data_IF_316844592574
#
_entry.id   IF_316844592574
#
_cell.length_a   1.000
_cell.length_b   1.000
_cell.length_c   1.000
_cell.angle_alpha   90.00
_cell.angle_beta   90.00
_cell.angle_gamma   90.00
#
_symmetry.space_group_name_H-M   'P 1'
#
loop_
_entity.id
_entity.type
_entity.pdbx_description
1 polymer ?
#
# COMPACT_ATOMS: atom_id res chain seq x y z
N UNK A 1 7.20 23.72 -29.12
CA UNK A 1 8.44 23.65 -28.09
C UNK A 1 9.35 22.15 -28.57
N UNK A 2 10.23 22.22 -29.11
CA UNK A 2 10.63 20.74 -29.82
C UNK A 2 11.97 20.09 -28.81
N UNK A 3 11.58 19.23 -28.42
CA UNK A 3 12.27 18.70 -27.69
C UNK A 3 12.51 17.23 -27.76
N UNK A 4 13.99 16.09 -27.72
CA UNK A 4 14.38 14.97 -28.10
C UNK A 4 13.62 14.06 -26.91
N UNK A 5 13.11 13.30 -27.32
CA UNK A 5 12.18 11.99 -26.52
C UNK A 5 13.04 10.61 -26.21
N UNK A 6 13.56 10.07 -25.12
CA UNK A 6 13.71 8.41 -25.97
C UNK A 6 12.74 7.52 -24.88
N UNK A 7 12.32 6.22 -25.40
CA UNK A 7 11.66 5.31 -25.28
C UNK A 7 12.22 3.82 -25.20
N UNK A 8 12.89 3.68 -24.15
CA UNK A 8 12.44 2.17 -24.04
C UNK A 8 12.69 0.99 -23.18
N UNK A 9 12.61 -0.07 -23.43
CA UNK A 9 11.71 -1.14 -23.14
C UNK A 9 11.25 -2.33 -24.04
N UNK A 10 10.03 -2.75 -23.50
CA UNK A 10 9.27 -3.65 -24.92
C UNK A 10 8.61 -2.66 -24.76
N UNK A 11 9.23 -1.64 -26.05
CA UNK A 11 8.09 -0.41 -26.33
C UNK A 11 7.10 -0.79 -27.73
N UNK A 12 7.64 -1.57 -28.12
CA UNK A 12 6.71 -2.22 -29.27
C UNK A 12 5.77 -3.50 -29.05
N UNK A 13 6.19 -4.52 -27.90
CA UNK A 13 4.97 -5.41 -28.00
C UNK A 13 3.88 -4.64 -26.66
N UNK A 14 4.43 -3.76 -25.86
CA UNK A 14 3.48 -3.12 -24.77
C UNK A 14 2.68 -2.06 -25.93
N UNK A 15 3.10 -1.91 -27.18
CA UNK A 15 2.36 -1.08 -28.00
C UNK A 15 2.31 0.80 -26.96
N UNK A 16 3.85 1.05 -26.07
CA UNK A 16 4.17 2.27 -25.73
C UNK A 16 4.28 3.29 -26.80
N UNK A 17 4.98 2.50 -28.27
CA UNK A 17 5.77 3.56 -28.83
C UNK A 17 4.31 3.77 -30.18
N UNK A 18 3.53 3.18 -30.56
CA UNK A 18 2.28 3.85 -31.04
C UNK A 18 0.88 4.39 -29.91
N UNK A 19 1.15 3.83 -29.06
CA UNK A 19 0.67 5.29 -28.06
C UNK A 19 0.76 6.55 -28.07
N UNK A 20 2.12 6.65 -27.87
CA UNK A 20 3.22 8.00 -28.02
C UNK A 20 2.97 8.43 -28.96
N UNK A 21 3.34 8.08 -30.22
CA UNK A 21 2.89 8.60 -31.33
C UNK A 21 1.45 8.83 -31.78
N UNK A 22 0.29 8.23 -31.41
CA UNK A 22 -0.81 8.57 -31.22
C UNK A 22 -0.96 9.87 -30.55
N UNK A 23 -0.34 10.18 -29.28
CA UNK A 23 -0.59 11.21 -28.67
C UNK A 23 -0.15 12.72 -28.96
N UNK A 24 0.95 12.51 -30.19
CA UNK A 24 1.36 13.12 -30.33
C UNK A 24 0.40 14.06 -31.72
N UNK A 25 -0.26 13.05 -32.49
CA UNK A 25 -0.55 13.74 -33.17
C UNK A 25 -2.38 13.83 -33.21
N UNK A 26 -3.01 13.57 -31.65
CA UNK A 26 -4.23 14.11 -31.15
C UNK A 26 -4.35 15.15 -30.45
N UNK A 27 -2.92 15.35 -29.74
CA UNK A 27 -2.75 16.69 -29.35
C UNK A 27 -1.85 17.74 -30.39
N UNK A 28 -2.22 17.21 -32.01
CA UNK A 28 -1.29 18.63 -32.97
C UNK A 28 0.13 18.86 -32.55
N UNK A 29 0.75 17.98 -32.23
CA UNK A 29 2.23 18.40 -32.71
C UNK A 29 2.74 17.06 -33.65
N UNK A 30 3.76 17.36 -33.72
CA UNK A 30 4.70 16.83 -35.03
C UNK A 30 5.86 16.24 -34.57
N UNK A 31 6.06 14.73 -35.20
CA UNK A 31 7.19 14.51 -34.81
C UNK A 31 8.37 13.70 -35.91
N UNK A 32 9.11 13.53 -35.71
CA UNK A 32 10.34 12.62 -36.26
C UNK A 32 11.06 11.65 -35.44
N UNK A 33 11.45 10.53 -36.02
CA UNK A 33 11.75 9.36 -35.42
C UNK A 33 13.13 9.52 -35.87
N UNK A 34 14.10 10.11 -34.43
CA UNK A 34 15.62 9.88 -35.14
C UNK A 34 16.65 8.61 -34.95
N UNK A 35 15.67 7.49 -33.96
CA UNK A 35 16.46 6.26 -34.02
C UNK A 35 15.45 5.07 -33.16
N UNK A 36 15.36 4.21 -34.18
CA UNK A 36 14.70 3.11 -33.83
C UNK A 36 15.45 2.11 -34.00
N UNK A 37 15.44 1.09 -32.85
CA UNK A 37 16.39 -0.23 -32.50
C UNK A 37 15.56 -1.08 -31.91
N UNK A 38 15.11 -2.56 -32.88
CA UNK A 38 14.40 -3.35 -32.26
C UNK A 38 14.84 -4.72 -32.13
N UNK A 39 14.32 -5.50 -30.67
CA UNK A 39 14.28 -6.03 -30.08
C UNK A 39 14.72 -7.14 -30.87
N UNK A 40 15.39 -8.41 -30.75
CA UNK A 40 15.45 -9.61 -32.00
C UNK A 40 14.69 -10.68 -31.41
N UNK A 41 14.14 -10.76 -29.86
CA UNK A 41 13.33 -11.74 -29.80
C UNK A 41 12.32 -11.01 -28.46
N UNK A 42 11.00 -11.76 -27.85
CA UNK A 42 10.43 -11.36 -27.04
C UNK A 42 11.09 -10.92 -25.92
N UNK A 43 12.09 -10.82 -25.35
CA UNK A 43 12.63 -10.44 -24.09
C UNK A 43 13.49 -9.60 -24.31
N UNK A 44 14.25 -9.23 -25.51
CA UNK A 44 15.07 -8.08 -25.58
C UNK A 44 14.05 -6.98 -25.95
N UNK A 45 14.82 -5.93 -25.36
CA UNK A 45 14.25 -4.52 -25.20
C UNK A 45 14.22 -3.49 -26.33
N UNK A 46 13.62 -2.72 -26.92
CA UNK A 46 13.39 -1.87 -28.07
C UNK A 46 13.48 -0.86 -27.25
N UNK A 47 14.71 0.18 -28.43
CA UNK A 47 15.08 1.53 -28.16
C UNK A 47 14.41 2.90 -29.17
N UNK A 48 14.05 4.13 -28.97
CA UNK A 48 13.37 4.47 -29.77
C UNK A 48 13.65 6.25 -29.26
N UNK A 49 14.64 6.88 -30.44
CA UNK A 49 14.68 8.37 -29.95
C UNK A 49 14.12 9.61 -30.85
N UNK A 50 13.21 10.01 -30.50
CA UNK A 50 12.18 10.48 -31.50
C UNK A 50 12.11 12.44 -31.29
N UNK A 51 12.08 13.04 -31.93
CA UNK A 51 12.50 14.49 -32.06
C UNK A 51 10.72 14.59 -32.36
N UNK A 52 10.49 15.84 -30.95
CA UNK A 52 8.96 15.81 -31.13
C UNK A 52 8.90 17.96 -30.68
N UNK A 53 7.98 18.22 -31.49
CA UNK A 53 7.42 19.23 -31.61
C UNK A 53 6.06 19.65 -30.93
N UNK A 54 5.59 20.60 -29.83
CA UNK A 54 4.16 20.77 -29.85
C UNK A 54 3.79 21.63 -28.46
N UNK A 55 2.58 21.89 -28.02
CA UNK A 55 2.45 22.36 -26.79
C UNK A 55 2.87 21.74 -25.91
N UNK A 56 2.85 22.33 -24.60
CA UNK A 56 3.77 22.41 -23.48
C UNK A 56 2.80 21.16 -22.72
N UNK A 57 1.37 20.83 -22.87
CA UNK A 57 0.58 19.81 -22.46
C UNK A 57 1.09 18.28 -23.22
N UNK A 58 1.70 18.46 -24.24
CA UNK A 58 1.70 17.50 -25.09
C UNK A 58 3.07 16.74 -24.18
N UNK A 59 4.51 17.04 -23.93
CA UNK A 59 4.92 16.88 -23.59
C UNK A 59 4.81 15.86 -21.73
N UNK A 60 3.78 16.39 -21.42
CA UNK A 60 3.46 16.13 -20.16
C UNK A 60 2.49 14.43 -20.08
N UNK A 61 2.06 14.39 -21.38
CA UNK A 61 1.16 13.13 -21.73
C UNK A 61 2.54 12.31 -22.47
N UNK A 62 3.42 12.56 -22.94
CA UNK A 62 4.51 11.12 -23.28
C UNK A 62 5.32 10.94 -22.19
N UNK A 63 5.36 12.06 -21.28
CA UNK A 63 6.54 11.50 -19.92
C UNK A 63 5.32 10.58 -19.24
N UNK A 64 4.09 10.71 -18.92
CA UNK A 64 3.45 9.33 -18.66
C UNK A 64 3.38 8.49 -19.43
N UNK A 65 3.22 8.69 -20.64
CA UNK A 65 3.22 7.02 -21.65
C UNK A 65 4.71 6.88 -21.20
N UNK A 66 5.63 7.46 -20.76
CA UNK A 66 6.91 6.41 -20.68
C UNK A 66 8.03 6.86 -21.48
N UNK A 67 8.07 8.30 -22.18
CA UNK A 67 9.29 9.00 -22.66
C UNK A 67 9.89 9.28 -21.99
N UNK A 68 11.27 9.85 -21.97
CA UNK A 68 12.73 10.34 -21.48
C UNK A 68 12.93 11.41 -21.76
N UNK A 69 12.68 12.80 -21.40
CA UNK A 69 13.00 13.82 -21.91
C UNK A 69 14.23 14.17 -21.80
N UNK A 70 14.86 15.54 -22.32
CA UNK A 70 16.11 15.88 -22.07
C UNK A 70 16.75 16.44 -21.26
N UNK A 71 17.64 15.74 -20.32
CA UNK A 71 18.12 15.94 -18.84
C UNK A 71 18.00 17.44 -18.31
N UNK A 72 17.16 17.82 -18.32
CA UNK A 72 16.96 19.36 -17.65
C UNK A 72 16.98 19.26 -15.87
N UNK A 73 17.69 20.12 -15.49
CA UNK A 73 18.21 20.18 -13.94
C UNK A 73 16.50 20.13 -13.42
N UNK A 74 16.29 19.64 -12.41
CA UNK A 74 15.16 19.86 -11.39
C UNK A 74 14.61 21.14 -11.19
N UNK A 75 13.83 21.97 -11.34
CA UNK A 75 13.22 23.17 -11.35
C UNK A 75 12.69 22.93 -9.97
N UNK A 76 12.86 23.98 -8.53
CA UNK A 76 12.91 24.84 -7.66
C UNK A 76 12.06 25.58 -7.14
N UNK A 77 10.79 25.51 -6.46
CA UNK A 77 10.66 27.25 -5.84
C UNK A 77 10.48 27.16 -4.79
N UNK A 78 10.68 28.36 -3.50
CA UNK A 78 10.76 27.85 -2.23
C UNK A 78 9.51 28.21 -1.77
N UNK A 79 9.15 27.67 -0.90
CA UNK A 79 7.64 27.37 0.34
C UNK A 79 7.25 28.84 0.47
N UNK A 80 5.99 29.40 -0.25
CA UNK A 80 5.91 30.81 0.70
C UNK A 80 5.57 31.07 2.31
N UNK A 81 5.39 29.76 2.41
CA UNK A 81 5.01 29.99 4.12
C UNK A 81 5.30 28.16 4.59
N UNK A 82 4.68 28.28 6.15
CA UNK A 82 4.61 26.92 6.93
C UNK A 82 3.43 26.16 6.33
N UNK A 83 3.49 24.88 5.89
CA UNK A 83 2.19 23.57 4.94
C UNK A 83 1.92 24.56 3.89
N UNK A 84 2.39 25.77 3.36
CA UNK A 84 1.79 26.29 2.07
C UNK A 84 3.09 25.76 0.87
N UNK A 85 2.34 25.51 -0.54
CA UNK A 85 3.33 25.10 -1.56
C UNK A 85 3.44 25.89 -2.53
N UNK A 86 4.67 26.32 -3.32
CA UNK A 86 4.27 26.98 -4.68
C UNK A 86 3.50 26.40 -5.47
N UNK A 87 2.66 27.77 -6.62
CA UNK A 87 1.26 27.37 -7.41
C UNK A 87 1.75 26.19 -7.99
N UNK A 88 3.04 26.27 -8.83
CA UNK A 88 3.17 24.85 -9.77
C UNK A 88 3.76 23.47 -9.13
N UNK A 89 3.54 23.26 -7.69
CA UNK A 89 4.13 22.28 -7.46
C UNK A 89 4.00 20.65 -7.75
N UNK A 90 5.12 19.97 -8.34
CA UNK A 90 4.85 18.83 -8.26
C UNK A 90 4.14 17.75 -6.83
N UNK A 91 3.26 17.32 -7.83
CA UNK A 91 2.47 15.98 -6.90
C UNK A 91 3.18 14.56 -7.07
N UNK A 92 3.52 14.22 -5.60
CA UNK A 92 4.67 13.04 -6.52
C UNK A 92 3.09 11.98 -5.88
N UNK A 93 3.35 11.15 -7.10
CA UNK A 93 2.75 9.77 -7.06
C UNK A 93 3.34 8.79 -6.12
N UNK A 94 2.84 7.40 -6.40
CA UNK A 94 3.80 6.20 -5.37
C UNK A 94 4.38 5.46 -6.02
N UNK A 95 4.62 5.90 -7.15
CA UNK A 95 5.71 5.09 -8.24
C UNK A 95 6.96 5.64 -8.36
N UNK A 96 8.00 4.59 -8.25
CA UNK A 96 9.69 4.89 -8.06
C UNK A 96 9.80 6.47 -8.96
N UNK A 97 10.22 7.31 -8.53
CA UNK A 97 10.74 8.56 -8.63
C UNK A 97 12.07 8.83 -8.40
N UNK A 98 12.78 9.66 -9.64
CA UNK A 98 13.94 10.47 -9.33
C UNK A 98 13.80 11.79 -10.06
N UNK A 99 14.90 12.54 -9.70
CA UNK A 99 14.76 13.69 -10.33
C UNK A 99 16.31 14.25 -10.50
N UNK A 100 16.55 14.60 -11.28
CA UNK A 100 17.66 15.24 -12.69
C UNK A 100 17.72 16.15 -11.43
N UNK A 101 19.61 16.34 -10.41
CA UNK A 101 19.88 17.44 -9.68
C UNK A 101 21.68 17.01 -9.71
N UNK A 102 22.28 18.39 -10.15
CA UNK A 102 23.46 18.34 -9.68
C UNK A 102 24.62 17.48 -10.76
N UNK A 103 23.74 17.27 -11.98
CA UNK A 103 24.17 16.34 -13.52
C UNK A 103 23.97 14.94 -13.07
N UNK A 104 23.14 14.41 -11.80
CA UNK A 104 22.78 12.65 -11.97
C UNK A 104 21.42 12.39 -11.30
N UNK A 105 20.82 11.31 -11.84
CA UNK A 105 19.56 11.34 -11.31
C UNK A 105 19.79 10.60 -10.15
N UNK A 106 18.99 11.04 -8.99
CA UNK A 106 18.56 10.94 -7.63
C UNK A 106 16.88 10.55 -7.35
N UNK A 107 17.32 9.07 -6.19
CA UNK A 107 15.91 8.73 -6.24
C UNK A 107 15.20 9.30 -4.88
N UNK A 108 14.12 10.02 -5.20
CA UNK A 108 13.06 10.65 -3.82
C UNK A 108 13.64 9.38 -2.95
N UNK A 109 13.23 10.05 -1.89
CA UNK A 109 13.39 8.97 -0.53
C UNK A 109 11.79 9.32 -0.19
N UNK A 110 11.92 8.01 0.47
CA UNK A 110 10.28 7.67 1.20
C UNK A 110 8.86 8.38 0.84
N UNK A 111 8.87 8.20 -0.32
CA UNK A 111 8.11 8.14 -1.54
C UNK A 111 6.49 7.44 -0.85
N UNK A 112 5.43 8.46 -1.18
CA UNK A 112 4.50 8.18 -1.26
C UNK A 112 3.70 9.22 -1.95
N UNK A 113 2.44 8.61 -2.15
CA UNK A 113 1.26 9.26 -3.06
C UNK A 113 1.00 11.05 -2.12
N UNK A 114 0.28 11.50 -3.23
CA UNK A 114 -0.18 13.34 -2.52
C UNK A 114 0.45 13.54 -1.71
N UNK A 115 1.82 13.60 -1.81
CA UNK A 115 2.93 14.61 -1.43
C UNK A 115 4.08 15.21 -2.37
N UNK A 116 4.70 16.24 -1.98
CA UNK A 116 5.68 16.93 -2.52
C UNK A 116 7.47 16.38 -2.52
N UNK A 117 7.91 16.53 -3.92
CA UNK A 117 9.81 16.61 -3.45
C UNK A 117 10.21 17.48 -2.64
N UNK A 118 10.79 17.88 -1.70
CA UNK A 118 11.85 18.88 -1.52
C UNK A 118 13.07 18.38 -1.76
N UNK A 119 13.74 19.51 -1.69
CA UNK A 119 15.30 19.31 -2.23
C UNK A 119 15.84 19.80 -0.54
N UNK A 120 16.55 18.98 -0.76
CA UNK A 120 17.39 18.84 1.02
C UNK A 120 18.73 19.19 1.13
N UNK A 121 19.70 19.74 0.41
CA UNK A 121 21.15 20.16 -0.01
C UNK A 121 20.94 19.60 -1.27
N UNK A 122 21.51 17.94 -1.42
CA UNK A 122 21.73 17.25 -2.81
C UNK A 122 20.94 15.89 -2.47
N UNK A 123 19.80 16.29 -1.66
CA UNK A 123 18.85 14.83 -1.79
C UNK A 123 17.20 15.23 -2.31
N UNK A 124 16.73 14.40 -2.89
CA UNK A 124 15.03 14.65 -3.00
C UNK A 124 14.38 13.56 -2.04
N UNK A 125 13.30 14.34 -0.99
CA UNK A 125 13.24 13.82 0.12
C UNK A 125 11.35 13.80 -0.20
N UNK A 126 10.58 12.55 -0.34
CA UNK A 126 9.20 13.03 -0.32
C UNK A 126 8.56 13.72 1.48
N UNK A 127 8.00 14.74 0.88
CA UNK A 127 7.34 15.50 1.93
C UNK A 127 5.83 16.07 2.04
N UNK A 128 5.13 15.32 3.05
CA UNK A 128 3.55 15.88 3.21
C UNK A 128 3.45 17.42 3.07
N UNK A 129 2.70 18.01 2.61
CA UNK A 129 2.17 19.22 2.71
C UNK A 129 2.65 19.56 4.18
N UNK A 130 1.18 19.54 5.26
CA UNK A 130 1.70 19.67 6.26
C UNK A 130 3.11 19.83 7.51
N UNK A 131 4.14 19.42 6.44
CA UNK A 131 5.25 19.20 6.83
C UNK A 131 6.35 20.35 6.29
N UNK A 132 5.63 20.68 5.30
CA UNK A 132 6.54 21.92 4.63
C UNK A 132 6.63 22.88 4.92
N UNK A 133 8.09 23.78 5.48
CA UNK A 133 8.41 24.70 6.14
C UNK A 133 8.76 25.94 5.10
N UNK A 134 8.42 26.97 5.69
CA UNK A 134 8.72 28.26 4.54
C UNK A 134 10.09 28.58 3.88
N UNK A 135 10.66 28.77 2.96
CA UNK A 135 11.56 28.75 2.69
C UNK A 135 12.43 27.56 1.78
N UNK A 136 11.92 26.02 1.95
CA UNK A 136 12.12 24.62 1.37
C UNK A 136 12.05 24.67 -0.24
N UNK A 137 12.87 24.41 -0.60
CA UNK A 137 13.16 24.30 -2.18
C UNK A 137 12.18 23.19 -2.46
N UNK A 138 10.95 23.44 -3.02
CA UNK A 138 9.40 22.78 -3.26
C UNK A 138 9.90 22.28 -4.65
N UNK A 139 9.80 21.16 -5.33
CA UNK A 139 10.00 20.66 -6.92
C UNK A 139 9.03 21.12 -7.73
N UNK A 140 9.24 22.01 -8.47
CA UNK A 140 7.53 22.60 -9.34
C UNK A 140 7.77 22.28 -10.91
N UNK A 141 6.78 21.77 -11.65
CA UNK A 141 7.08 21.46 -12.95
C UNK A 141 6.90 20.13 -12.98
N UNK A 142 7.23 19.44 -14.22
CA UNK A 142 7.85 18.12 -14.54
C UNK A 142 9.17 18.08 -14.96
N UNK A 143 9.63 18.64 -15.41
CA UNK A 143 11.29 19.00 -16.04
C UNK A 143 12.10 18.42 -14.84
N UNK A 144 13.15 17.14 -15.32
CA UNK A 144 13.72 16.85 -14.64
C UNK A 144 13.16 15.96 -12.73
N UNK A 145 12.15 15.51 -13.40
CA UNK A 145 11.41 14.27 -13.07
C UNK A 145 11.39 12.96 -13.73
N UNK A 146 11.12 11.79 -13.01
CA UNK A 146 11.25 10.73 -14.05
C UNK A 146 10.95 9.59 -12.90
N UNK A 147 9.68 8.84 -13.21
CA UNK A 147 8.35 8.35 -12.63
C UNK A 147 8.84 6.67 -13.56
N UNK A 148 9.14 5.68 -12.60
CA UNK A 148 9.38 4.93 -13.46
C UNK A 148 7.62 3.73 -12.61
N UNK A 149 7.04 3.84 -13.76
CA UNK A 149 5.50 3.17 -13.59
C UNK A 149 5.72 1.29 -13.67
N UNK A 150 4.91 0.57 -12.67
CA UNK A 150 5.41 -0.99 -12.74
C UNK A 150 4.86 -1.53 -14.17
N UNK A 151 5.71 -2.33 -14.74
CA UNK A 151 5.92 -2.72 -16.29
C UNK A 151 3.74 -3.57 -15.65
N UNK A 152 3.27 -3.50 -16.73
CA UNK A 152 1.61 -4.04 -16.72
C UNK A 152 1.95 -5.78 -17.42
N UNK A 153 0.85 -6.30 -16.69
CA UNK A 153 0.70 -7.50 -17.00
C UNK A 153 0.86 -8.03 -19.32
N UNK A 154 1.67 -8.93 -19.33
CA UNK A 154 1.86 -9.13 -20.95
C UNK A 154 0.62 -10.36 -20.93
N UNK A 155 -0.11 -10.77 -20.76
CA UNK A 155 -1.35 -11.75 -21.02
C UNK A 155 -2.02 -11.19 -22.15
N UNK A 156 -2.20 -11.68 -23.01
CA UNK A 156 -3.17 -11.32 -24.14
C UNK A 156 -4.06 -11.17 -23.79
N UNK A 157 -4.96 -9.78 -23.72
CA UNK A 157 -6.28 -9.88 -23.19
C UNK A 157 -7.19 -10.24 -24.90
N UNK A 158 -7.66 -11.10 -24.98
CA UNK A 158 -8.53 -11.63 -26.12
C UNK A 158 -9.28 -10.10 -26.44
N UNK A 159 -9.77 -10.25 -27.88
CA UNK A 159 -10.92 -8.87 -28.51
C UNK A 159 -12.15 -9.27 -27.52
N UNK A 160 -12.88 -10.60 -27.15
CA UNK A 160 -13.29 -11.10 -26.79
C UNK A 160 -13.30 -11.58 -25.00
N UNK A 161 -13.98 -11.64 -24.08
CA UNK A 161 -13.60 -12.51 -23.68
C UNK A 161 -14.40 -12.28 -21.77
N UNK A 162 -15.32 -13.16 -21.19
CA UNK A 162 -16.26 -13.08 -19.81
C UNK A 162 -15.75 -13.35 -18.36
N UNK A 163 -15.43 -12.33 -17.49
CA UNK A 163 -14.65 -12.31 -16.21
C UNK A 163 -13.35 -11.99 -15.99
N UNK A 164 -13.39 -10.80 -16.76
CA UNK A 164 -11.89 -10.12 -17.32
C UNK A 164 -11.98 -8.77 -16.17
N UNK A 165 -13.18 -8.97 -15.23
CA UNK A 165 -13.26 -7.78 -14.25
C UNK A 165 -12.06 -8.17 -13.22
N UNK A 166 -11.33 -7.25 -12.46
CA UNK A 166 -10.43 -7.28 -11.36
C UNK A 166 -11.14 -7.96 -10.49
N UNK A 167 -12.17 -7.21 -9.57
CA UNK A 167 -12.68 -7.63 -8.87
C UNK A 167 -14.31 -8.06 -8.86
N UNK A 168 -14.51 -9.23 -8.33
CA UNK A 168 -15.57 -10.26 -8.81
C UNK A 168 -15.64 -11.62 -7.06
N UNK A 169 -16.50 -11.37 -6.74
CA UNK A 169 -16.99 -12.73 -5.63
C UNK A 169 -17.51 -13.77 -6.10
N UNK A 170 -17.50 -13.80 -8.11
CA UNK A 170 -17.73 -15.05 -8.51
C UNK A 170 -15.99 -15.64 -9.38
N UNK A 171 -14.59 -15.10 -8.61
CA UNK A 171 -13.47 -15.65 -9.01
C UNK A 171 -13.32 -16.93 -7.71
N UNK A 172 -12.81 -17.96 -8.79
CA UNK A 172 -12.03 -19.10 -7.71
C UNK A 172 -11.17 -18.70 -6.83
N UNK A 173 -11.13 -18.52 -5.69
CA UNK A 173 -10.19 -18.00 -4.22
C UNK A 173 -9.53 -18.88 -4.23
N UNK A 174 -9.97 -19.89 -4.36
CA UNK A 174 -8.84 -21.23 -4.08
C UNK A 174 -7.59 -21.59 -4.84
N UNK A 175 -7.79 -21.01 -6.02
CA UNK A 175 -5.72 -20.57 -7.04
C UNK A 175 -5.62 -19.20 -6.71
N UNK A 176 -5.99 -18.52 -6.39
CA UNK A 176 -4.99 -17.25 -5.64
C UNK A 176 -4.77 -17.24 -3.91
N UNK A 177 -5.15 -18.27 -2.94
CA UNK A 177 -4.91 -18.88 -2.07
C UNK A 177 -3.88 -19.57 -2.30
N UNK A 178 -3.78 -20.57 -2.90
CA UNK A 178 -2.48 -21.45 -3.19
C UNK A 178 -1.48 -20.59 -3.88
N UNK A 179 -1.57 -19.56 -4.88
CA UNK A 179 -0.55 -18.30 -5.19
C UNK A 179 -0.36 -17.42 -4.31
N UNK A 180 -1.06 -17.06 -3.45
CA UNK A 180 -0.35 -16.25 -2.28
C UNK A 180 -0.01 -16.82 -1.16
N UNK A 181 -0.01 -18.19 -1.10
CA UNK A 181 0.82 -18.90 0.21
C UNK A 181 1.96 -19.10 -0.55
N UNK A 182 2.16 -19.32 -1.88
CA UNK A 182 3.75 -19.93 -2.54
C UNK A 182 4.30 -18.20 -2.08
N UNK A 183 3.56 -17.17 -2.69
CA UNK A 183 4.41 -15.56 -2.27
C UNK A 183 5.08 -15.19 -1.24
N UNK A 184 3.91 -15.83 -0.02
CA UNK A 184 3.94 -15.11 1.19
C UNK A 184 5.39 -16.41 1.57
N UNK A 185 5.71 -17.56 1.81
CA UNK A 185 6.14 -18.51 1.53
C UNK A 185 7.69 -17.73 1.41
N UNK A 186 7.88 -17.55 -0.50
CA UNK A 186 8.74 -16.71 -0.88
C UNK A 186 9.40 -15.40 -0.37
N UNK A 187 8.11 -14.86 -0.27
CA UNK A 187 9.20 -13.74 1.26
C UNK A 187 9.41 -14.02 2.30
N UNK A 188 9.13 -14.78 3.25
CA UNK A 188 9.87 -15.04 4.22
C UNK A 188 11.34 -15.87 4.20
N UNK A 189 11.14 -16.59 3.11
CA UNK A 189 12.46 -17.22 3.07
C UNK A 189 13.58 -16.63 2.79
N UNK A 190 13.21 -15.14 1.63
CA UNK A 190 13.83 -13.91 1.59
C UNK A 190 14.54 -13.23 2.89
N UNK A 191 13.92 -13.44 3.79
CA UNK A 191 13.42 -12.21 4.83
C UNK A 191 12.44 -11.65 4.75
N UNK A 192 11.68 -11.01 3.57
CA UNK A 192 10.90 -10.22 3.32
C UNK A 192 9.72 -9.41 4.65
N UNK A 193 9.65 -8.07 4.21
CA UNK A 193 8.69 -7.96 5.47
C UNK A 193 7.33 -7.84 5.17
N UNK A 194 6.16 -8.43 5.47
CA UNK A 194 4.83 -8.85 5.71
C UNK A 194 4.06 -7.71 6.57
N UNK A 195 3.25 -6.67 6.49
CA UNK A 195 2.65 -6.05 7.01
C UNK A 195 0.86 -6.66 7.40
N UNK A 196 0.18 -6.81 7.99
CA UNK A 196 -1.16 -7.08 8.14
C UNK A 196 -1.68 -6.27 9.08
N UNK A 197 -2.68 -5.66 7.96
CA UNK A 197 -3.78 -4.18 8.44
C UNK A 197 -5.55 -5.01 8.57
N UNK A 198 -5.55 -4.97 10.16
CA UNK A 198 -6.49 -5.55 10.52
C UNK A 198 -8.05 -4.74 11.16
N UNK A 199 -9.00 -5.34 10.44
CA UNK A 199 -10.53 -4.28 10.72
C UNK A 199 -10.50 -5.37 12.33
N UNK A 200 -11.96 -4.62 12.68
CA UNK A 200 -12.60 -5.30 13.62
C UNK A 200 -13.57 -6.36 13.46
N UNK A 201 -13.75 -6.73 12.20
CA UNK A 201 -14.68 -7.92 12.09
C UNK A 201 -13.77 -9.32 12.08
N UNK A 202 -12.23 -9.13 11.78
CA UNK A 202 -11.96 -10.52 11.98
C UNK A 202 -12.05 -11.39 13.45
N UNK A 203 -12.14 -10.35 14.64
CA UNK A 203 -12.25 -10.66 15.87
C UNK A 203 -13.91 -11.22 15.82
N UNK A 204 -14.98 -10.61 15.15
CA UNK A 204 -16.21 -11.20 15.33
C UNK A 204 -16.03 -12.72 14.06
N UNK A 205 -15.75 -13.01 13.47
CA UNK A 205 -15.62 -13.92 12.22
C UNK A 205 -14.52 -14.92 13.04
N UNK A 206 -13.65 -14.96 13.82
CA UNK A 206 -12.94 -15.71 14.02
C UNK A 206 -11.67 -16.41 13.45
N UNK A 207 -11.66 -15.55 12.70
CA UNK A 207 -10.32 -15.10 11.09
C UNK A 207 -9.05 -14.59 11.84
N UNK A 208 -9.07 -13.37 13.36
CA UNK A 208 -8.25 -13.53 13.93
C UNK A 208 -7.26 -14.82 14.50
N UNK A 209 -8.07 -15.92 14.88
CA UNK A 209 -6.96 -17.43 15.06
C UNK A 209 -6.44 -17.77 14.09
N UNK A 210 -6.77 -17.84 12.69
CA UNK A 210 -5.59 -17.90 11.49
C UNK A 210 -4.45 -17.16 11.37
N UNK A 211 -5.07 -15.67 12.43
CA UNK A 211 -3.91 -14.43 11.67
C UNK A 211 -2.69 -14.88 13.12
N UNK A 212 -3.50 -15.18 14.36
CA UNK A 212 -2.25 -15.70 15.18
C UNK A 212 -1.65 -16.41 15.67
N UNK A 213 -2.01 -17.91 14.24
CA UNK A 213 -0.80 -18.58 13.59
C UNK A 213 0.32 -18.17 12.69
N UNK A 214 -0.05 -17.10 11.78
CA UNK A 214 0.45 -16.50 11.00
C UNK A 214 1.91 -15.83 11.40
N UNK A 215 1.18 -15.10 12.65
CA UNK A 215 2.37 -14.20 13.36
C UNK A 215 3.35 -15.47 14.12
N UNK A 216 2.84 -16.48 15.01
CA UNK A 216 3.92 -17.55 15.16
C UNK A 216 4.81 -18.32 14.17
N UNK A 217 3.95 -18.38 12.63
CA UNK A 217 4.95 -18.78 12.03
C UNK A 217 5.84 -17.93 11.17
N UNK A 218 6.14 -16.90 11.60
CA UNK A 218 7.29 -15.47 11.34
C UNK A 218 5.97 -14.73 9.58
N UNK A 219 4.75 -14.89 9.81
CA UNK A 219 4.29 -14.16 8.42
C UNK A 219 4.37 -12.51 8.49
N UNK A 220 4.37 -12.55 9.82
CA UNK A 220 3.78 -11.27 9.84
C UNK A 220 4.84 -10.59 11.02
N UNK A 221 5.39 -9.45 9.95
CA UNK A 221 6.50 -8.28 10.71
C UNK A 221 6.06 -6.97 11.47
N UNK A 222 4.64 -6.51 10.90
CA UNK A 222 4.30 -5.41 11.54
C UNK A 222 2.66 -5.58 11.55
N UNK A 223 1.77 -5.35 12.43
CA UNK A 223 0.12 -5.02 12.35
C UNK A 223 -0.11 -4.18 12.46
N UNK A 224 -1.24 -3.45 11.29
CA UNK A 224 -1.79 -2.31 12.05
C UNK A 224 -3.26 -2.29 12.23
N UNK A 225 -3.77 -1.67 13.08
CA UNK A 225 -5.38 -2.14 13.02
C UNK A 225 -5.63 -0.46 14.29
N UNK A 226 -6.67 -0.76 14.72
CA UNK A 226 -7.76 0.36 15.32
C UNK A 226 -8.09 0.11 16.48
N UNK A 227 -8.74 0.64 17.73
CA UNK A 227 -8.56 0.28 19.17
C UNK A 227 -9.83 -1.01 18.96
N UNK A 228 -11.16 -0.98 18.41
CA UNK A 228 -12.08 -1.54 17.87
C UNK A 228 -11.81 -3.15 17.88
N UNK A 229 -10.78 -3.94 16.96
CA UNK A 229 -10.14 -4.80 16.93
C UNK A 229 -9.54 -4.58 18.39
N UNK A 230 -8.20 -4.28 18.89
CA UNK A 230 -7.67 -4.45 19.76
C UNK A 230 -8.48 -4.66 21.02
N UNK A 231 -9.36 -4.22 21.35
CA UNK A 231 -10.55 -4.38 22.35
C UNK A 231 -10.79 -5.83 21.84
N UNK A 232 -11.78 -5.86 21.02
CA UNK A 232 -12.12 -7.30 21.14
C UNK A 232 -11.36 -8.50 20.96
N UNK A 233 -10.09 -8.65 20.47
CA UNK A 233 -9.00 -9.37 20.57
C UNK A 233 -8.64 -10.06 22.17
N UNK A 234 -8.87 -8.95 22.89
CA UNK A 234 -8.61 -8.89 24.77
C UNK A 234 -9.77 -9.07 25.06
N UNK A 235 -10.85 -8.88 24.82
CA UNK A 235 -12.27 -9.61 25.52
C UNK A 235 -12.87 -10.50 24.67
N UNK A 236 -11.96 -11.23 23.63
CA UNK A 236 -12.13 -12.89 23.28
C UNK A 236 -11.60 -13.84 24.68
N UNK A 237 -9.91 -13.33 24.67
CA UNK A 237 -9.14 -13.81 25.65
C UNK A 237 -10.09 -14.16 27.06
N UNK A 238 -10.52 -12.79 27.30
CA UNK A 238 -10.80 -12.94 29.16
C UNK A 238 -12.30 -13.42 28.89
N UNK A 239 -12.70 -13.56 28.16
CA UNK A 239 -14.60 -14.34 28.12
C UNK A 239 -15.21 -14.40 27.33
N UNK A 240 -14.54 -15.24 26.02
CA UNK A 240 -14.82 -15.86 24.85
C UNK A 240 -15.59 -15.27 24.52
N UNK A 241 -15.92 -13.32 24.14
CA UNK A 241 -16.96 -12.62 23.39
C UNK A 241 -15.66 -11.91 23.00
N UNK A 242 -17.22 -11.62 21.71
CA UNK A 242 -16.88 -9.92 21.23
C UNK A 242 -17.75 -9.73 20.99
N UNK A 243 -18.26 -7.85 21.53
CA UNK A 243 -19.61 -7.20 21.90
C UNK A 243 -20.27 -8.29 22.75
N UNK A 244 -19.94 -9.03 23.41
CA UNK A 244 -20.64 -10.05 24.41
C UNK A 244 -21.65 -11.11 23.73
N UNK A 245 -21.35 -11.39 21.98
CA UNK A 245 -21.74 -12.46 21.22
C UNK A 245 -20.15 -13.28 21.49
N UNK A 246 -21.19 -14.38 21.92
CA UNK A 246 -20.20 -16.15 22.31
C UNK A 246 -19.19 -16.11 21.22
N UNK A 247 -18.33 -16.60 20.83
CA UNK A 247 -17.52 -16.78 20.10
C UNK A 247 -18.18 -18.39 19.26
N UNK A 248 -18.35 -18.99 19.87
CA UNK A 248 -18.69 -20.44 19.63
C UNK A 248 -20.02 -20.73 18.99
N UNK A 249 -20.92 -19.98 19.54
CA UNK A 249 -22.03 -20.14 19.31
C UNK A 249 -23.22 -19.12 18.41
N UNK A 250 -22.41 -18.13 18.76
CA UNK A 250 -22.92 -16.54 17.61
C UNK A 250 -23.86 -15.78 18.84
N UNK A 251 -24.21 -16.48 19.55
CA UNK A 251 -25.65 -15.75 20.60
C UNK A 251 -25.10 -14.65 21.29
N UNK A 252 -25.98 -13.54 21.66
CA UNK A 252 -25.46 -12.68 22.71
C UNK A 252 -25.49 -13.01 23.97
N UNK A 253 -24.82 -12.82 24.36
CA UNK A 253 -24.92 -13.80 26.06
C UNK A 253 -25.55 -11.94 27.17
N UNK A 254 -26.73 -12.24 27.81
CA UNK A 254 -27.03 -11.70 29.13
C UNK A 254 -26.39 -10.55 29.48
N UNK A 255 -26.35 -9.54 29.57
CA UNK A 255 -25.52 -8.37 29.71
C UNK A 255 -23.84 -8.33 29.02
N UNK A 256 -23.49 -9.05 27.66
CA UNK A 256 -22.74 -9.20 27.26
C UNK A 256 -22.48 -7.82 26.81
N UNK A 257 -23.19 -6.78 27.02
CA UNK A 257 -22.48 -5.58 26.43
C UNK A 257 -21.38 -4.88 27.06
N UNK A 258 -21.17 -4.66 28.59
CA UNK A 258 -20.15 -5.14 29.42
C UNK A 258 -18.63 -5.63 28.84
N UNK A 259 -18.65 -6.44 28.38
CA UNK A 259 -17.48 -7.82 28.17
C UNK A 259 -16.36 -6.40 27.86
N UNK A 260 -16.44 -5.67 26.79
CA UNK A 260 -15.16 -4.96 26.12
C UNK A 260 -14.78 -4.17 26.97
N UNK A 261 -16.10 -2.88 27.76
CA UNK A 261 -15.43 -2.46 29.11
C UNK A 261 -14.82 -2.99 29.83
N UNK A 262 -14.87 -4.18 30.33
CA UNK A 262 -14.25 -4.60 31.46
C UNK A 262 -13.02 -4.25 31.00
N UNK A 263 -12.62 -5.25 29.17
CA UNK A 263 -11.61 -5.68 28.80
C UNK A 263 -10.52 -4.89 28.95
N UNK A 264 -11.24 -3.35 28.37
CA UNK A 264 -10.35 -2.00 28.27
C UNK A 264 -9.69 -1.31 29.68
N UNK A 265 -10.72 -1.77 30.75
CA UNK A 265 -10.19 -1.11 32.09
C UNK A 265 -9.16 -2.46 32.70
N UNK A 266 -9.36 -3.62 32.08
CA UNK A 266 -8.25 -4.24 32.58
C UNK A 266 -6.93 -4.37 32.36
N UNK A 267 -6.79 -3.80 30.79
CA UNK A 267 -6.10 -3.46 30.13
C UNK A 267 -5.15 -2.20 30.54
N UNK A 268 -5.53 -1.19 31.11
CA UNK A 268 -5.95 -0.34 32.09
C UNK A 268 -5.20 -0.06 33.25
N UNK A 269 -5.58 -1.53 34.33
CA UNK A 269 -5.44 -2.32 35.25
C UNK A 269 -3.99 -2.75 35.46
N UNK A 270 -3.37 -3.38 34.31
CA UNK A 270 -1.98 -3.83 33.90
C UNK A 270 -1.17 -3.41 33.31
N UNK A 271 -2.09 -1.80 33.04
CA UNK A 271 -0.76 -0.28 32.32
C UNK A 271 -0.61 -0.68 31.02
N UNK A 272 -1.22 -1.21 29.99
CA UNK A 272 -1.25 -1.90 28.21
C UNK A 272 -0.89 -2.98 28.06
N UNK A 273 -1.02 -3.42 27.06
CA UNK A 273 -1.03 -4.93 26.38
C UNK A 273 0.18 -5.18 26.68
N UNK A 274 1.65 -4.75 26.70
CA UNK A 274 2.49 -5.83 26.95
C UNK A 274 3.04 -5.92 28.46
N UNK A 275 1.92 -5.35 29.33
CA UNK A 275 2.47 -5.50 30.63
C UNK A 275 1.17 -6.64 31.02
N UNK A 276 0.23 -6.53 30.21
CA UNK A 276 -0.94 -7.73 30.71
C UNK A 276 -0.55 -8.80 30.17
N UNK A 277 0.36 -9.38 29.04
CA UNK A 277 1.40 -10.21 28.48
C UNK A 277 2.27 -10.93 29.53
N UNK A 278 3.02 -9.56 30.23
CA UNK A 278 4.10 -9.61 31.21
C UNK A 278 3.39 -10.52 32.90
N UNK A 279 2.19 -9.76 33.01
CA UNK A 279 1.77 -10.21 34.17
C UNK A 279 0.29 -11.11 34.51
N UNK A 280 0.34 -12.17 32.88
CA UNK A 280 -0.43 -13.09 32.98
C UNK A 280 -1.77 -12.98 32.69
N UNK A 281 -2.31 -11.85 32.34
CA UNK A 281 -3.79 -11.24 32.26
C UNK A 281 -3.99 -11.46 30.88
N UNK A 282 -3.17 -11.33 29.50
CA UNK A 282 -3.50 -11.78 28.30
C UNK A 282 -2.59 -12.95 28.50
N UNK A 283 -3.30 -14.13 27.43
CA UNK A 283 -2.57 -15.36 27.77
C UNK A 283 -2.87 -16.17 26.08
N UNK A 284 -3.29 -15.44 25.22
CA UNK A 284 -3.13 -16.07 23.73
C UNK A 284 -3.86 -14.51 23.17
N UNK A 285 -4.25 -15.33 21.60
CA UNK A 285 -4.45 -14.20 20.76
C UNK A 285 -4.10 -13.05 19.78
N UNK A 286 -4.09 -12.26 19.10
CA UNK A 286 -3.32 -11.55 18.04
C UNK A 286 -1.94 -10.86 18.57
N UNK A 287 -2.61 -9.88 19.60
CA UNK A 287 -1.74 -9.33 20.04
C UNK A 287 -0.78 -9.72 21.22
N UNK A 288 -1.25 -10.75 21.82
CA UNK A 288 -0.44 -11.46 22.93
C UNK A 288 0.48 -12.13 21.35
N UNK A 289 0.27 -12.59 20.72
CA UNK A 289 1.40 -13.22 19.77
C UNK A 289 2.44 -12.40 19.72
N UNK A 290 1.77 -11.06 19.02
CA UNK A 290 2.76 -9.77 18.66
C UNK A 290 3.87 -9.52 19.88
N UNK A 291 3.32 -9.10 20.96
CA UNK A 291 4.07 -9.57 22.27
C UNK A 291 5.12 -10.49 22.56
N UNK A 292 4.63 -11.53 22.45
CA UNK A 292 5.68 -12.80 22.21
C UNK A 292 6.95 -12.90 21.15
N UNK A 293 6.32 -13.11 19.98
CA UNK A 293 7.13 -13.06 18.71
C UNK A 293 7.80 -11.25 18.83
N UNK A 294 7.53 -10.21 19.55
CA UNK A 294 8.27 -8.81 19.15
C UNK A 294 8.07 -8.06 18.16
N UNK A 295 6.45 -8.89 17.46
CA UNK A 295 5.85 -7.75 16.38
C UNK A 295 5.15 -6.99 16.72
N UNK A 296 6.04 -5.51 16.06
CA UNK A 296 5.39 -4.21 16.20
C UNK A 296 3.73 -4.05 15.97
N UNK A 297 2.88 -3.31 16.75
CA UNK A 297 1.62 -2.87 16.57
C UNK A 297 1.27 -1.76 16.54
N UNK A 298 0.30 -1.23 15.81
CA UNK A 298 0.25 -0.08 15.78
C UNK A 298 -1.45 0.35 16.20
N UNK A 299 -1.81 0.75 16.86
CA UNK A 299 -3.14 0.84 17.04
C UNK A 299 -3.73 2.56 16.41
N UNK A 300 -4.38 2.51 15.78
CA UNK A 300 -4.71 4.27 15.36
C UNK A 300 -6.22 4.53 15.72
N UNK A 301 -6.11 5.35 16.67
CA UNK A 301 -7.64 5.72 17.38
C UNK A 301 -8.32 6.06 16.41
N UNK A 302 -9.71 6.24 16.57
CA UNK A 302 -10.96 6.75 15.95
C UNK A 302 -11.92 7.13 16.59
N UNK A 303 -12.74 8.70 16.46
CA UNK A 303 -13.90 9.12 16.95
C UNK A 303 -14.70 7.86 17.53
N UNK A 304 -14.78 7.10 17.34
CA UNK A 304 -15.87 5.80 17.91
C UNK A 304 -15.47 5.19 18.68
N UNK A 305 -14.09 5.23 19.23
CA UNK A 305 -13.21 4.11 20.23
C UNK A 305 -13.73 4.33 21.87
N UNK A 306 -14.01 3.56 21.81
CA UNK A 306 -14.68 3.53 23.49
C UNK A 306 -13.22 3.33 24.70
N UNK A 307 -13.37 3.94 25.26
CA UNK A 307 -11.86 4.18 26.72
C UNK A 307 -10.76 5.08 25.89
N UNK A 308 -9.74 5.03 25.10
CA UNK A 308 -9.70 3.64 24.90
C UNK A 308 -8.51 3.06 25.84
N UNK A 309 -8.16 1.68 24.96
CA UNK A 309 -6.75 0.88 25.26
C UNK A 309 -5.64 1.83 25.61
N UNK A 310 -4.93 1.98 26.29
CA UNK A 310 -3.84 2.70 26.52
C UNK A 310 -2.65 2.94 25.36
N UNK A 311 -2.35 1.52 24.80
CA UNK A 311 -1.34 1.49 23.55
C UNK A 311 -2.39 2.63 22.18
N UNK A 312 -3.72 2.89 22.36
CA UNK A 312 -3.86 3.30 21.09
C UNK A 312 -3.24 4.72 20.91
N UNK A 313 -2.99 4.74 19.98
CA UNK A 313 -2.40 6.01 19.29
C UNK A 313 -4.07 7.16 19.46
N UNK A 314 -4.16 7.88 20.15
CA UNK A 314 -5.17 8.94 19.78
C UNK A 314 -4.78 10.18 18.65
N UNK A 315 -3.76 10.87 18.73
CA UNK A 315 -3.64 11.48 17.18
C UNK A 315 -3.60 10.80 16.10
N UNK A 316 -4.83 11.17 15.38
CA UNK A 316 -4.16 10.37 13.97
C UNK A 316 -2.90 10.89 13.17
N UNK A 317 -2.54 11.72 13.61
CA UNK A 317 -1.30 12.53 12.55
C UNK A 317 0.09 11.01 12.99
N UNK A 318 0.44 11.67 14.56
CA UNK A 318 0.97 10.50 14.95
C UNK A 318 0.74 8.92 14.68
N UNK A 319 -0.51 8.76 14.77
CA UNK A 319 -0.20 7.02 14.21
C UNK A 319 -0.28 6.78 12.81
N UNK A 320 -0.41 7.83 11.97
CA UNK A 320 -0.21 7.70 10.74
C UNK A 320 1.69 7.65 10.84
N UNK A 321 2.10 8.53 11.18
CA UNK A 321 3.43 8.65 11.39
C UNK A 321 4.32 7.17 11.86
N UNK A 322 3.59 6.71 13.20
CA UNK A 322 4.75 5.67 13.16
C UNK A 322 4.05 4.43 12.12
N UNK A 323 2.73 4.50 11.79
CA UNK A 323 2.36 3.46 10.62
C UNK A 323 3.41 3.69 8.92
N UNK A 324 4.06 4.67 9.55
CA UNK A 324 5.16 5.43 7.95
C UNK A 324 6.65 4.87 8.12
N UNK A 325 6.90 4.27 9.39
CA UNK A 325 8.23 3.72 10.11
C UNK A 325 8.18 2.29 9.07
N UNK A 326 6.78 1.63 9.06
CA UNK A 326 7.42 0.13 8.63
C UNK A 326 6.71 -0.04 7.21
N UNK A 327 6.03 1.04 6.65
CA UNK A 327 5.44 0.71 5.49
C UNK A 327 6.93 0.90 4.16
N UNK A 328 7.90 1.71 4.56
CA UNK A 328 8.73 2.18 3.40
C UNK A 328 10.01 0.66 3.40
N UNK A 329 9.94 -0.18 4.31
CA UNK A 329 10.74 -1.51 4.35
C UNK A 329 9.53 -2.56 3.90
N UNK A 330 8.18 -2.33 3.36
CA UNK A 330 7.49 -3.66 2.80
C UNK A 330 8.15 -4.53 2.05
N UNK A 331 7.50 -5.43 1.78
CA UNK A 331 7.38 -6.33 0.71
C UNK A 331 6.05 -6.59 0.01
N UNK A 332 5.35 -6.80 1.30
CA UNK A 332 3.68 -7.15 0.92
C UNK A 332 3.05 -6.71 2.47
N UNK A 333 1.75 -5.80 1.62
CA UNK A 333 0.57 -5.63 2.78
C UNK A 333 -0.33 -6.60 2.44
N UNK A 334 -1.33 -7.18 3.48
CA UNK A 334 -2.29 -7.65 3.65
C UNK A 334 -3.50 -7.09 4.35
N UNK A 335 -4.42 -6.89 3.86
CA UNK A 335 -5.73 -5.97 4.16
C UNK A 335 -6.93 -6.51 4.47
N UNK A 336 -7.42 -6.93 5.82
CA UNK A 336 -8.61 -7.87 6.30
C UNK A 336 -9.66 -6.61 7.08
N UNK A 337 -11.12 -6.48 5.82
CA UNK A 337 -11.84 -6.47 6.48
C UNK A 337 -11.73 -4.85 6.96
N UNK A 338 -11.36 -3.95 6.73
CA UNK A 338 -10.64 -2.96 7.25
C UNK A 338 -10.59 -2.11 5.76
N UNK A 339 -11.86 -0.96 5.75
CA UNK A 339 -11.86 0.16 5.14
C UNK A 339 -11.00 1.42 5.46
N UNK A 340 -11.23 1.99 6.68
CA UNK A 340 -10.47 3.35 7.27
C UNK A 340 -9.13 2.59 6.48
N UNK A 341 -8.57 2.23 7.88
CA UNK A 341 -6.96 1.94 8.31
C UNK A 341 -6.22 0.83 6.67
N UNK A 342 -7.30 -0.03 6.23
CA UNK A 342 -6.80 -0.16 4.78
C UNK A 342 -6.68 1.00 3.66
N UNK A 343 -7.34 2.25 3.71
CA UNK A 343 -7.20 2.92 2.60
C UNK A 343 -6.16 4.07 3.16
N UNK A 344 -5.93 3.87 4.41
CA UNK A 344 -4.79 5.04 5.44
C UNK A 344 -3.34 4.28 4.84
N UNK A 345 -3.05 3.19 4.95
CA UNK A 345 -2.41 2.00 4.75
C UNK A 345 -1.87 2.48 3.13
N UNK A 346 -2.74 1.96 2.58
CA UNK A 346 -2.66 2.08 1.02
C UNK A 346 -2.17 3.55 0.47
N UNK A 347 -2.71 4.62 1.10
CA UNK A 347 -1.98 6.34 0.03
C UNK A 347 -0.72 5.85 0.83
N UNK A 348 0.18 5.74 2.16
CA UNK A 348 1.70 5.26 2.13
C UNK A 348 2.17 4.42 1.74
N UNK A 349 1.70 3.47 0.78
CA UNK A 349 2.62 2.14 0.19
C UNK A 349 3.25 2.98 -1.09
N UNK A 350 4.46 2.27 -1.11
CA UNK A 350 4.91 2.49 -2.68
C UNK A 350 4.14 1.79 -3.58
N UNK A 351 4.26 1.53 -4.47
CA UNK A 351 3.51 0.59 -5.69
C UNK A 351 4.68 -0.59 -5.65
N UNK A 352 5.56 -0.68 -5.34
CA UNK A 352 6.77 -1.61 -5.52
C UNK A 352 5.88 -2.68 -4.20
N UNK A 353 5.41 -2.21 -3.48
CA UNK A 353 4.56 -3.37 -2.80
C UNK A 353 3.37 -4.06 -2.53
N UNK A 354 3.78 -5.57 -2.52
CA UNK A 354 2.50 -6.20 -2.93
C UNK A 354 1.23 -6.33 -2.33
N UNK A 355 0.19 -5.40 -2.77
CA UNK A 355 -0.96 -5.17 -1.50
C UNK A 355 -1.95 -6.28 -2.07
N UNK A 356 -2.54 -6.76 -1.30
CA UNK A 356 -3.79 -7.65 -0.98
C UNK A 356 -5.16 -7.25 -0.19
N UNK A 357 -5.78 -6.94 -0.62
CA UNK A 357 -7.30 -6.78 0.21
C UNK A 357 -8.71 -7.65 0.24
N UNK A 358 -9.18 -8.01 1.53
CA UNK A 358 -9.87 -9.52 1.41
C UNK A 358 -10.88 -8.70 2.21
N UNK A 359 -11.85 -8.27 1.62
CA UNK A 359 -13.71 -7.77 2.60
C UNK A 359 -14.81 -8.59 1.97
N UNK A 360 -15.42 -9.09 2.54
CA UNK A 360 -17.14 -9.14 2.13
C UNK A 360 -17.58 -8.24 1.49
N UNK A 361 -17.50 -6.88 1.50
CA UNK A 361 -17.67 -6.06 0.42
C UNK A 361 -17.25 -5.63 -0.50
N UNK A 362 -17.24 -5.93 -1.62
CA UNK A 362 -16.51 -5.59 -3.23
C UNK A 362 -16.38 -4.03 -3.03
N UNK A 363 -17.48 -2.93 -2.59
CA UNK A 363 -16.64 -1.52 -2.40
C UNK A 363 -15.75 -1.32 -1.60
N UNK A 364 -15.16 -1.95 -0.51
CA UNK A 364 -13.71 -1.68 0.09
C UNK A 364 -12.71 -2.10 -0.53
N UNK A 365 -13.10 -3.00 -1.59
CA UNK A 365 -11.91 -3.96 -2.02
C UNK A 365 -11.69 -2.30 -3.26
N UNK A 366 -12.94 -2.33 -4.17
CA UNK A 366 -13.03 -1.43 -5.12
C UNK A 366 -12.55 -0.09 -4.68
N UNK A 367 -12.48 0.57 -3.30
CA UNK A 367 -11.84 1.84 -3.32
C UNK A 367 -10.54 1.94 -2.74
N UNK A 368 -10.37 0.66 -1.92
CA UNK A 368 -8.67 -0.07 -2.39
C UNK A 368 -8.19 0.52 -3.35
N UNK A 369 -7.97 0.05 -4.48
CA UNK A 369 -7.72 0.38 -5.92
C UNK A 369 -8.01 1.55 -6.45
N UNK A 370 -9.38 2.07 -6.35
CA UNK A 370 -9.35 3.30 -7.26
C UNK A 370 -8.31 4.68 -6.37
N UNK A 371 -7.54 4.50 -4.91
CA UNK A 371 -7.00 5.16 -4.65
C UNK A 371 -5.25 4.98 -5.16
N UNK A 372 -5.17 4.63 -6.22
CA UNK A 372 -3.79 4.45 -6.68
C UNK A 372 -3.09 3.16 -6.61
N UNK A 373 -3.95 2.30 -5.49
CA UNK A 373 -3.20 1.07 -5.32
C UNK A 373 -3.94 0.15 -6.42
N UNK A 374 -3.77 0.35 -7.78
CA UNK A 374 -4.17 -0.37 -8.81
C UNK A 374 -3.91 -1.11 -8.92
N UNK A 375 -2.06 -2.14 -8.28
CA UNK A 375 -1.72 -3.50 -8.36
C UNK A 375 -1.88 -4.18 -7.15
N UNK A 376 -3.51 -4.09 -6.68
CA UNK A 376 -3.42 -4.65 -5.73
C UNK A 376 -4.63 -5.64 -5.63
N UNK A 377 -4.32 -7.14 -5.48
CA UNK A 377 -5.21 -8.18 -5.60
C UNK A 377 -6.20 -7.79 -4.54
N UNK A 378 -7.67 -8.08 -5.33
CA UNK A 378 -8.75 -8.15 -5.22
C UNK A 378 -9.39 -9.10 -4.21
N UNK A 379 -9.70 -9.81 -3.41
CA UNK A 379 -10.43 -10.54 -2.72
C UNK A 379 -11.65 -10.63 -1.98
N UNK A 380 -12.99 -10.76 -2.74
CA UNK A 380 -13.69 -10.42 -2.05
C UNK A 380 -14.57 -11.89 -2.00
N UNK A 381 -14.34 -12.22 -0.08
CA UNK A 381 -14.84 -13.02 0.49
C UNK A 381 -14.44 -12.66 1.91
N UNK A 382 -15.19 -13.42 2.81
CA UNK A 382 -14.94 -13.50 4.18
C UNK A 382 -13.34 -13.84 4.96
N UNK A 383 -12.67 -13.23 5.23
CA UNK A 383 -11.37 -13.44 5.64
C UNK A 383 -11.26 -14.57 6.79
N UNK A 384 -12.40 -14.95 7.41
CA UNK A 384 -12.44 -16.43 8.42
C UNK A 384 -12.57 -17.98 7.08
N UNK A 385 -12.76 -16.84 5.74
CA UNK A 385 -12.87 -18.63 5.21
C UNK A 385 -11.53 -18.80 4.13
N UNK A 386 -10.82 -17.80 4.30
CA UNK A 386 -9.83 -17.09 3.38
C UNK A 386 -8.51 -17.61 4.16
N UNK A 387 -8.45 -16.83 5.09
CA UNK A 387 -7.30 -17.15 5.79
C UNK A 387 -6.65 -18.68 6.79
N UNK A 388 -8.00 -19.43 7.12
CA UNK A 388 -7.57 -20.68 7.81
C UNK A 388 -6.98 -21.57 6.61
N UNK A 389 -7.55 -21.57 5.43
CA UNK A 389 -7.23 -22.04 4.32
C UNK A 389 -5.46 -21.52 3.40
N UNK A 390 -5.81 -20.38 3.78
CA UNK A 390 -4.22 -19.70 3.63
C UNK A 390 -3.09 -20.49 4.14
N UNK A 391 -3.61 -20.15 5.68
CA UNK A 391 -2.78 -21.28 7.02
C UNK A 391 -2.21 -22.79 6.45
N UNK A 392 -3.54 -23.65 6.09
CA UNK A 392 -3.03 -24.98 5.82
C UNK A 392 -2.37 -24.65 4.53
N UNK A 393 -2.53 -23.74 3.37
CA UNK A 393 -1.68 -24.26 2.16
C UNK A 393 -0.22 -23.56 2.17
N UNK A 394 -0.08 -22.38 3.02
CA UNK A 394 1.59 -22.25 3.64
C UNK A 394 2.32 -23.63 4.78
N UNK A 395 1.31 -24.26 5.65
CA UNK A 395 1.56 -25.48 6.56
C UNK A 395 2.16 -26.49 5.28
N UNK A 396 1.69 -26.52 3.91
CA UNK A 396 1.89 -27.77 3.29
C UNK A 396 3.34 -27.53 2.84
N UNK A 397 3.58 -26.25 2.57
CA UNK A 397 4.84 -25.91 1.50
C UNK A 397 6.21 -25.63 2.93
N UNK A 398 6.06 -25.50 3.94
CA UNK A 398 6.72 -25.57 5.17
C UNK A 398 7.06 -27.09 5.78
N UNK A 399 6.40 -27.83 4.88
CA UNK A 399 7.00 -29.87 5.25
C UNK A 399 7.95 -29.93 4.31
#
# INVERSE_FOLDING_TARGET
MKEEIELRGHIIDSLILPRVLDAIMDLKGNFQILQLDVGKTKTDESYAKILVDGPAELFDELERLGALLPREEVKTEAAPADKSLPDKFYGTTHHPTSVYLGGDWKPVQELEMDCVIVIEGNKAVCKRQGLVKKGEKVVVGLKGVKVEAPQRSREPSDIFGFMSSQISPEKPINSLIKDLAKEMKKLKDKKGFIIHVVGTAMAHTGADRALAELIKMGYAQAIFTGNGFAVMDVEKQLFGTTLGMDEKTGRVLRRGYKSHLVAINEIHKAGGIEKAVEKGVLKDGVLYNCVKKKVPFIIGGSLRDDGPLPDTITDVMKAQDEMRKHVQGADMCMIYASMLHGIATGNMLPSKVKTVAIDINPYVVTRLQDRGTTQALGIVSDPAVVLPMLVQEIKKLER
#
